data_IF_427270515890
#
_entry.id   IF_427270515890
#
_cell.length_a   1.000
_cell.length_b   1.000
_cell.length_c   1.000
_cell.angle_alpha   90.00
_cell.angle_beta   90.00
_cell.angle_gamma   90.00
#
_symmetry.space_group_name_H-M   'P 1'
#
loop_
_entity.id
_entity.type
_entity.pdbx_description
1 polymer ?
#
# COMPACT_ATOMS: atom_id res chain seq x y z
N UNK A 1 -2.34 -2.88 -20.40
CA UNK A 1 -2.23 -1.59 -20.82
C UNK A 1 -0.73 -1.47 -21.13
N UNK A 2 -0.30 -0.30 -22.31
CA UNK A 2 0.82 -0.09 -22.92
C UNK A 2 1.59 1.35 -22.17
N UNK A 3 0.94 1.51 -21.28
CA UNK A 3 0.98 2.97 -20.61
C UNK A 3 0.92 2.48 -19.20
N UNK A 4 1.66 3.64 -18.27
CA UNK A 4 2.25 3.69 -17.08
C UNK A 4 0.19 3.76 -16.18
N UNK A 5 -0.28 2.73 -15.94
CA UNK A 5 -1.61 2.99 -15.19
C UNK A 5 -1.77 3.79 -14.22
N UNK A 6 -0.66 4.18 -13.66
CA UNK A 6 -0.54 5.16 -12.39
C UNK A 6 -0.87 7.10 -12.96
N UNK A 7 -0.70 7.02 -13.83
CA UNK A 7 -1.04 8.30 -14.93
C UNK A 7 -2.60 8.34 -15.03
N UNK A 8 -3.39 7.51 -15.29
CA UNK A 8 -4.81 7.59 -15.55
C UNK A 8 -5.75 7.75 -14.50
N UNK A 9 -6.51 8.88 -15.16
CA UNK A 9 -7.40 9.87 -14.04
C UNK A 9 -8.57 9.50 -13.65
N UNK A 10 -8.32 10.18 -11.93
CA UNK A 10 -9.10 9.39 -11.44
C UNK A 10 -10.09 10.34 -10.80
N UNK A 11 -11.05 11.02 -10.93
CA UNK A 11 -11.73 12.64 -10.71
C UNK A 11 -10.70 12.92 -11.06
N UNK A 12 -10.11 14.30 -10.52
CA UNK A 12 -9.18 15.37 -11.20
C UNK A 12 -7.84 15.07 -10.91
N UNK A 13 -7.21 13.71 -10.57
CA UNK A 13 -6.30 13.16 -9.66
C UNK A 13 -5.41 12.51 -10.68
N UNK A 14 -4.53 11.90 -10.23
CA UNK A 14 -3.50 10.58 -10.83
C UNK A 14 -3.85 9.42 -10.00
N UNK A 15 -4.41 8.14 -11.07
CA UNK A 15 -4.82 7.26 -10.24
C UNK A 15 -4.10 6.79 -8.99
N UNK A 16 -2.43 6.54 -9.27
CA UNK A 16 -1.73 6.15 -8.35
C UNK A 16 -1.23 7.11 -7.13
N UNK A 17 -1.86 8.28 -7.09
CA UNK A 17 -1.72 9.33 -6.00
C UNK A 17 -2.33 9.02 -4.98
N UNK A 18 -3.59 8.07 -5.14
CA UNK A 18 -4.95 8.17 -4.46
C UNK A 18 -4.21 7.37 -2.86
N UNK A 19 -3.30 6.57 -3.22
CA UNK A 19 -3.54 5.76 -2.39
C UNK A 19 -1.72 6.48 -2.16
N UNK A 20 -0.93 7.05 -2.04
CA UNK A 20 -0.19 7.98 -1.78
C UNK A 20 -0.59 8.69 -0.46
N UNK A 21 -1.72 9.32 -0.95
CA UNK A 21 -2.78 10.82 -0.30
C UNK A 21 -3.23 10.08 1.27
N UNK A 22 -4.14 8.73 0.55
CA UNK A 22 -4.40 8.29 1.67
C UNK A 22 -3.56 8.01 2.72
N UNK A 23 -2.34 7.26 2.62
CA UNK A 23 -0.85 7.19 3.52
C UNK A 23 -0.61 8.42 4.43
N UNK A 24 -0.18 9.64 3.52
CA UNK A 24 -0.02 10.76 3.81
C UNK A 24 -0.98 11.26 4.49
N UNK A 25 -1.95 11.25 4.48
CA UNK A 25 -3.09 11.67 5.44
C UNK A 25 -3.44 10.69 6.79
N UNK A 26 -2.98 9.88 6.67
CA UNK A 26 -3.25 8.62 8.21
C UNK A 26 -2.29 8.73 9.11
N UNK A 27 -2.49 8.00 10.48
CA UNK A 27 -1.74 8.27 11.17
C UNK A 27 -0.43 7.54 10.95
N UNK A 28 -0.15 7.15 10.18
CA UNK A 28 1.37 6.43 10.02
C UNK A 28 2.23 7.42 10.03
N UNK A 29 3.75 7.38 10.78
CA UNK A 29 4.69 8.20 10.66
C UNK A 29 5.41 8.77 9.55
N UNK A 30 5.69 7.73 8.62
CA UNK A 30 5.86 8.46 7.51
C UNK A 30 5.89 7.28 6.57
N UNK A 31 5.49 7.73 5.00
CA UNK A 31 4.95 7.02 3.52
C UNK A 31 6.75 7.08 3.19
N UNK A 32 7.04 5.65 2.13
CA UNK A 32 8.02 5.70 1.57
C UNK A 32 7.15 4.94 0.27
N UNK A 33 7.43 5.39 -0.57
CA UNK A 33 7.32 5.55 -1.99
C UNK A 33 8.45 4.71 -2.74
N UNK A 34 8.28 3.61 -3.10
CA UNK A 34 9.25 3.21 -3.70
C UNK A 34 8.83 2.28 -5.51
N UNK A 35 9.62 2.72 -6.87
CA UNK A 35 9.76 3.20 -7.92
C UNK A 35 10.60 2.16 -8.66
N UNK A 36 10.12 1.53 -9.94
CA UNK A 36 11.32 1.38 -10.43
C UNK A 36 12.39 2.79 -10.86
N UNK A 37 13.26 2.14 -11.00
CA UNK A 37 14.92 3.19 -11.88
C UNK A 37 14.17 4.20 -12.98
N UNK A 38 14.42 5.14 -13.09
CA UNK A 38 13.89 6.10 -14.20
C UNK A 38 11.92 6.29 -13.98
N UNK A 39 11.50 6.28 -13.16
CA UNK A 39 10.32 6.80 -12.57
C UNK A 39 10.11 8.17 -12.37
N UNK A 40 9.81 9.19 -13.08
CA UNK A 40 9.90 10.62 -13.08
C UNK A 40 8.22 11.21 -12.53
N UNK A 41 8.02 10.19 -11.27
CA UNK A 41 7.09 10.55 -10.58
C UNK A 41 5.79 11.28 -10.96
N UNK A 42 5.48 11.59 -12.39
CA UNK A 42 4.62 12.46 -12.81
C UNK A 42 2.87 11.87 -12.80
N UNK A 43 2.91 10.65 -11.70
CA UNK A 43 1.90 10.27 -11.10
C UNK A 43 1.15 10.85 -9.72
N UNK A 44 2.34 11.65 -9.54
CA UNK A 44 2.17 11.90 -8.14
C UNK A 44 2.09 13.54 -8.18
N UNK A 45 0.69 13.72 -7.57
CA UNK A 45 0.26 15.44 -7.68
C UNK A 45 1.18 16.27 -6.36
N UNK A 46 0.83 17.42 -8.17
CA UNK A 46 2.27 18.52 -7.15
C UNK A 46 2.20 19.14 -5.60
N UNK A 47 0.58 18.85 -5.17
CA UNK A 47 -0.03 18.98 -3.75
C UNK A 47 0.85 18.18 -2.43
N UNK A 48 1.62 17.21 -2.80
CA UNK A 48 2.35 16.06 -2.12
C UNK A 48 3.68 16.83 -1.91
N UNK A 49 4.24 17.53 -3.01
CA UNK A 49 5.64 17.53 -3.27
C UNK A 49 5.56 19.17 -2.30
N UNK A 50 4.77 19.60 -1.69
CA UNK A 50 4.21 20.99 -0.60
C UNK A 50 4.75 20.99 0.87
N UNK A 51 5.70 21.78 1.11
CA UNK A 51 5.91 21.95 2.28
C UNK A 51 5.01 21.14 3.65
N UNK A 52 3.82 21.42 3.46
CA UNK A 52 2.86 20.72 4.38
C UNK A 52 2.84 19.04 4.36
N UNK A 53 3.55 18.25 2.96
CA UNK A 53 3.70 16.96 3.07
C UNK A 53 5.03 16.52 2.84
N UNK A 54 5.76 17.03 2.09
CA UNK A 54 6.68 16.59 1.62
C UNK A 54 7.63 15.79 2.76
N UNK A 55 7.77 16.60 4.34
CA UNK A 55 8.10 15.65 5.28
C UNK A 55 7.60 14.29 5.95
N UNK A 56 6.35 14.20 5.17
CA UNK A 56 5.62 12.80 5.31
C UNK A 56 5.99 11.57 4.54
N UNK A 57 6.47 11.58 3.69
CA UNK A 57 6.99 10.74 2.58
C UNK A 57 8.37 10.78 1.93
N UNK A 58 8.38 9.90 1.75
CA UNK A 58 10.24 9.62 0.92
C UNK A 58 10.21 9.23 0.00
N UNK A 59 10.94 8.90 -1.15
CA UNK A 59 10.85 8.44 -2.61
C UNK A 59 12.39 7.52 -2.67
N UNK A 60 11.89 6.34 -3.17
CA UNK A 60 13.09 5.38 -2.99
C UNK A 60 13.35 4.90 -4.33
N UNK A 61 14.51 4.86 -5.64
CA UNK A 61 14.07 4.26 -7.17
C UNK A 61 15.41 2.89 -6.61
N UNK A 62 14.39 1.87 -6.78
CA UNK A 62 14.92 0.28 -6.44
C UNK A 62 15.27 0.05 -7.99
N UNK A 63 16.36 -0.08 -8.26
CA UNK A 63 17.27 -0.40 -9.19
C UNK A 63 17.22 -2.14 -9.53
N UNK A 64 16.46 -2.89 -8.74
CA UNK A 64 16.16 -4.49 -8.30
C UNK A 64 14.85 -4.44 -9.14
N UNK A 65 13.77 -3.14 -9.05
CA UNK A 65 12.65 -3.52 -9.11
C UNK A 65 12.39 -4.32 -10.04
N UNK A 66 12.62 -4.56 -11.47
CA UNK A 66 12.42 -5.14 -12.39
C UNK A 66 12.47 -6.96 -12.10
N UNK A 67 12.99 -7.30 -10.92
CA UNK A 67 13.12 -8.72 -10.58
C UNK A 67 12.11 -9.14 -9.89
N UNK A 68 10.86 -8.49 -9.73
CA UNK A 68 9.73 -9.11 -8.67
C UNK A 68 9.53 -8.13 -7.57
N UNK A 69 7.90 -8.26 -7.50
CA UNK A 69 7.82 -7.50 -6.16
C UNK A 69 8.02 -7.38 -4.96
N UNK A 70 9.52 -8.70 -4.52
CA UNK A 70 9.92 -8.69 -3.62
C UNK A 70 10.78 -8.10 -3.21
N UNK A 71 11.40 -7.54 -4.43
CA UNK A 71 12.51 -6.20 -4.87
C UNK A 71 12.38 -5.23 -4.27
N UNK A 72 10.99 -4.66 -4.60
CA UNK A 72 10.67 -3.66 -3.87
C UNK A 72 10.51 -3.29 -3.06
N UNK A 73 9.60 -4.16 -2.60
CA UNK A 73 9.32 -4.34 -0.76
C UNK A 73 10.56 -4.06 0.01
N UNK A 74 11.85 -5.12 -0.51
CA UNK A 74 12.96 -4.83 0.29
C UNK A 74 13.66 -3.52 -0.03
N UNK A 75 13.58 -3.10 -0.44
CA UNK A 75 13.98 -1.62 -1.25
C UNK A 75 13.07 -0.79 -0.03
N UNK A 76 12.11 -0.63 0.31
CA UNK A 76 11.05 -0.37 0.90
C UNK A 76 11.31 -0.45 2.61
N UNK A 77 11.53 -1.79 2.77
CA UNK A 77 11.57 -2.18 4.14
C UNK A 77 13.49 -2.22 4.57
N UNK A 78 14.14 -1.93 3.78
CA UNK A 78 15.46 -1.30 4.25
C UNK A 78 15.33 -0.16 4.80
N UNK A 79 14.58 0.88 4.01
CA UNK A 79 14.64 2.46 4.32
C UNK A 79 13.49 2.98 6.02
N UNK A 80 13.02 1.64 5.78
CA UNK A 80 11.96 1.72 7.11
C UNK A 80 12.88 1.32 8.27
N UNK A 81 13.48 0.17 8.14
CA UNK A 81 14.88 -0.13 8.82
C UNK A 81 15.61 0.86 8.82
N UNK A 82 16.09 1.54 8.55
CA UNK A 82 17.25 3.08 8.60
C UNK A 82 16.08 4.19 9.54
N UNK A 83 14.57 4.00 9.19
CA UNK A 83 14.02 4.92 10.16
C UNK A 83 13.57 4.49 11.63
N UNK A 84 14.03 3.09 11.98
CA UNK A 84 14.05 2.25 12.98
C UNK A 84 12.10 1.97 13.45
N UNK A 85 11.53 1.82 11.83
CA UNK A 85 9.96 1.72 11.99
C UNK A 85 9.74 0.26 12.97
N UNK A 86 8.82 0.49 13.70
CA UNK A 86 8.17 -0.89 14.33
C UNK A 86 7.48 -1.96 14.00
N UNK A 87 6.52 -1.15 12.57
CA UNK A 87 6.50 -2.06 12.06
C UNK A 87 5.61 -1.11 10.46
N UNK A 88 5.32 -2.05 9.40
CA UNK A 88 5.41 -1.50 7.94
C UNK A 88 4.14 -1.81 7.53
N UNK A 89 2.85 -0.81 6.78
CA UNK A 89 1.89 -1.00 6.60
C UNK A 89 2.61 -1.35 4.61
N UNK A 90 2.20 -2.10 4.15
CA UNK A 90 2.47 -1.96 2.59
C UNK A 90 1.34 -2.00 1.91
N UNK A 91 1.37 -1.19 0.76
CA UNK A 91 0.13 -0.44 0.25
C UNK A 91 0.61 -0.78 -1.11
N UNK A 92 -0.74 -0.74 -1.96
CA UNK A 92 -0.53 -1.22 -3.65
C UNK A 92 -0.95 0.40 -4.60
N UNK A 93 0.37 1.01 -5.24
CA UNK A 93 -0.20 2.22 -5.70
C UNK A 93 -1.66 2.02 -7.16
N UNK A 94 -1.61 0.67 -7.28
CA UNK A 94 -3.12 0.53 -8.04
C UNK A 94 -4.33 -0.05 -7.68
N UNK A 95 -4.42 0.07 -6.11
CA UNK A 95 -5.22 0.14 -5.54
C UNK A 95 -5.92 1.33 -5.25
N UNK A 96 -6.66 2.36 -5.73
CA UNK A 96 -6.75 3.47 -5.36
C UNK A 96 -7.66 3.96 -4.53
N UNK A 97 -8.48 2.96 -4.35
CA UNK A 97 -9.79 2.64 -3.06
C UNK A 97 -9.51 2.87 -2.02
N UNK A 98 -8.55 2.29 -1.49
CA UNK A 98 -7.96 2.54 -0.30
C UNK A 98 -8.36 3.96 0.59
N UNK A 99 -8.91 3.36 1.92
CA UNK A 99 -9.13 4.93 2.87
C UNK A 99 -8.23 5.23 4.10
N UNK A 100 -8.10 6.11 4.24
CA UNK A 100 -7.25 6.69 5.23
C UNK A 100 -8.01 5.98 6.68
N UNK A 101 -9.30 5.81 6.64
CA UNK A 101 -10.00 5.34 7.78
C UNK A 101 -9.35 3.99 8.64
N UNK A 102 -9.03 2.82 6.99
CA UNK A 102 -8.81 1.72 7.06
C UNK A 102 -7.19 1.60 7.89
N UNK A 103 -6.38 2.74 6.64
CA UNK A 103 -5.07 2.32 7.11
C UNK A 103 -4.82 2.79 9.21
N UNK A 104 -5.48 3.80 9.47
CA UNK A 104 -5.85 4.74 11.02
C UNK A 104 -6.45 3.31 11.73
N UNK A 105 -7.25 2.29 10.77
CA UNK A 105 -7.53 1.17 11.68
C UNK A 105 -6.54 -0.03 11.74
N UNK A 106 -5.80 0.07 11.06
CA UNK A 106 -4.28 -1.24 10.86
C UNK A 106 -3.05 -0.45 12.09
N UNK A 107 -3.61 1.21 12.01
CA UNK A 107 -2.41 1.87 13.15
C UNK A 107 -2.78 1.17 14.55
N UNK A 108 -4.03 1.52 15.01
CA UNK A 108 -4.66 1.45 16.05
C UNK A 108 -4.83 0.33 16.52
N UNK A 109 -5.50 -0.95 15.75
CA UNK A 109 -5.14 -2.11 16.27
C UNK A 109 -3.68 -2.49 16.38
N UNK A 110 -2.21 -2.45 15.62
CA UNK A 110 -1.18 -2.42 15.86
C UNK A 110 -0.57 -2.02 17.20
N UNK A 111 -1.43 -0.35 17.68
CA UNK A 111 -1.34 0.42 19.44
C UNK A 111 -1.50 -0.69 20.11
N UNK A 112 -2.78 -1.31 20.10
CA UNK A 112 -3.46 -2.25 20.71
C UNK A 112 -2.54 -3.51 21.45
N UNK A 113 -2.14 -3.84 20.36
CA UNK A 113 -1.79 -5.46 20.10
C UNK A 113 -0.27 -5.56 19.73
N UNK A 114 0.50 -4.83 19.82
CA UNK A 114 1.80 -4.76 19.57
C UNK A 114 2.89 -5.96 19.15
N UNK A 115 2.17 -7.19 19.92
CA UNK A 115 3.00 -8.04 20.01
C UNK A 115 2.30 -9.25 18.47
N UNK A 116 1.43 -8.95 18.02
CA UNK A 116 1.15 -9.53 16.59
C UNK A 116 2.05 -9.46 15.57
N UNK A 117 2.44 -10.32 14.94
CA UNK A 117 3.35 -10.59 13.94
C UNK A 117 2.76 -9.58 12.59
N UNK A 118 1.25 -9.62 11.96
CA UNK A 118 0.76 -9.02 10.88
C UNK A 118 -0.68 -8.97 11.63
N UNK A 119 -1.05 -7.81 10.38
CA UNK A 119 -2.47 -7.46 10.24
C UNK A 119 -3.13 -7.59 8.67
N UNK A 120 -3.53 -8.24 8.82
CA UNK A 120 -4.12 -8.61 7.08
C UNK A 120 -5.64 -7.58 7.17
N UNK A 121 -5.93 -6.95 6.19
CA UNK A 121 -7.21 -7.42 5.24
C UNK A 121 -7.97 -8.16 5.06
N UNK A 122 -9.12 -8.27 4.91
CA UNK A 122 -9.11 -9.80 4.77
C UNK A 122 -11.04 -9.53 4.32
N UNK A 123 -11.40 -10.34 2.94
CA UNK A 123 -12.71 -9.89 2.38
C UNK A 123 -12.98 -11.32 1.86
N UNK A 124 -14.10 -12.37 1.92
CA UNK A 124 -15.03 -13.32 1.60
C UNK A 124 -13.50 -14.24 1.53
N UNK A 125 -12.97 -14.61 2.57
CA UNK A 125 -11.87 -16.00 2.56
C UNK A 125 -10.49 -15.34 2.04
N UNK A 126 -10.72 -14.31 1.92
CA UNK A 126 -9.13 -13.99 1.02
C UNK A 126 -8.31 -12.57 1.55
N UNK A 127 -7.13 -12.95 2.38
CA UNK A 127 -6.60 -12.20 2.75
C UNK A 127 -5.48 -11.13 1.47
N UNK A 128 -5.52 -9.90 1.88
CA UNK A 128 -4.32 -8.90 0.49
C UNK A 128 -4.51 -7.57 1.12
N UNK A 129 -3.37 -6.66 1.02
CA UNK A 129 -3.32 -5.81 1.10
C UNK A 129 -4.26 -4.68 1.27
N UNK A 130 -4.14 -3.52 2.49
CA UNK A 130 -3.08 -3.13 2.88
C UNK A 130 -2.70 -4.49 3.97
N UNK A 131 -1.68 -4.88 3.95
CA UNK A 131 -0.87 -5.48 5.84
C UNK A 131 0.37 -4.53 5.85
N UNK A 132 -0.18 -4.95 7.11
CA UNK A 132 0.60 -4.41 8.18
C UNK A 132 1.66 -5.54 8.61
N UNK A 133 2.99 -5.51 9.00
CA UNK A 133 4.24 -6.40 9.20
C UNK A 133 4.82 -5.54 10.34
N UNK A 134 4.61 -6.57 11.64
CA UNK A 134 5.17 -5.54 12.86
C UNK A 134 7.09 -6.02 12.37
N UNK A 135 8.18 -5.36 13.29
CA UNK A 135 9.49 -5.34 13.52
C UNK A 135 9.64 -6.70 13.14
N UNK A 136 9.04 -8.02 14.09
CA UNK A 136 9.45 -9.45 14.01
C UNK A 136 9.05 -10.10 12.83
N UNK A 137 8.37 -9.58 11.78
CA UNK A 137 7.81 -10.15 10.35
C UNK A 137 9.28 -9.77 9.76
N UNK A 138 10.17 -8.37 9.98
CA UNK A 138 11.01 -8.01 8.97
C UNK A 138 12.20 -8.98 8.34
N UNK A 139 12.84 -9.95 9.21
CA UNK A 139 13.66 -11.16 8.38
C UNK A 139 13.03 -11.74 7.55
N UNK A 140 11.49 -12.08 8.00
CA UNK A 140 10.79 -13.37 7.01
C UNK A 140 10.53 -12.18 5.58
N UNK A 141 9.90 -10.95 5.29
CA UNK A 141 9.85 -10.13 4.33
C UNK A 141 11.15 -9.91 3.76
N UNK A 142 12.28 -10.12 3.68
CA UNK A 142 13.77 -10.33 3.19
C UNK A 142 14.08 -11.25 2.36
N UNK A 143 13.72 -12.41 3.02
CA UNK A 143 13.56 -14.26 2.34
C UNK A 143 12.64 -13.93 1.11
N UNK A 144 12.02 -13.01 0.82
CA UNK A 144 10.91 -12.95 -0.50
C UNK A 144 11.56 -12.91 -1.70
N UNK A 145 11.25 -13.68 -2.66
CA UNK A 145 12.14 -13.77 -4.05
C UNK A 145 11.11 -13.34 -5.48
N UNK A 146 11.29 -12.85 -6.16
CA UNK A 146 10.83 -12.66 -7.84
C UNK A 146 9.46 -12.18 -7.11
N UNK A 147 8.21 -12.37 -7.95
CA UNK A 147 7.24 -12.00 -7.48
C UNK A 147 5.87 -12.17 -6.40
N UNK A 148 6.80 -12.47 -4.94
CA UNK A 148 6.62 -12.83 -3.98
C UNK A 148 6.35 -12.04 -3.25
N UNK A 149 5.15 -11.51 -3.05
CA UNK A 149 4.28 -10.50 -2.08
C UNK A 149 4.25 -10.28 -0.55
N UNK A 150 3.31 -9.53 0.15
CA UNK A 150 3.10 -10.11 1.66
C UNK A 150 2.41 -11.17 1.22
N UNK A 151 1.37 -11.53 0.58
CA UNK A 151 0.21 -12.28 0.78
C UNK A 151 1.05 -13.73 0.88
N UNK A 152 2.42 -14.20 0.45
CA UNK A 152 3.14 -15.61 0.82
C UNK A 152 3.24 -15.42 2.54
N UNK A 153 3.89 -14.32 2.69
CA UNK A 153 4.36 -14.26 4.76
C UNK A 153 2.96 -14.92 4.99
N UNK A 154 1.87 -14.15 4.45
CA UNK A 154 0.41 -14.61 5.49
C UNK A 154 0.53 -16.38 5.55
N UNK A 155 0.23 -16.67 4.05
CA UNK A 155 -0.08 -18.02 4.38
C UNK A 155 1.00 -18.90 4.84
N UNK A 156 2.42 -18.35 4.90
CA UNK A 156 3.56 -19.05 5.45
C UNK A 156 3.21 -19.42 6.99
N UNK A 157 2.79 -18.09 7.68
CA UNK A 157 2.81 -18.18 8.67
C UNK A 157 1.63 -18.56 10.04
N UNK A 158 0.78 -19.30 8.89
CA UNK A 158 -0.49 -19.64 9.68
C UNK A 158 -1.74 -18.49 10.22
N UNK A 159 -2.82 -18.80 10.13
CA UNK A 159 -3.74 -17.71 10.22
C UNK A 159 -3.95 -17.87 11.70
N UNK A 160 -2.97 -18.10 12.86
CA UNK A 160 -3.08 -18.48 14.12
C UNK A 160 -2.95 -16.88 14.94
N UNK A 161 -1.54 -16.73 14.21
CA UNK A 161 -0.41 -15.85 14.73
C UNK A 161 -0.80 -14.34 14.29
N UNK A 162 -1.95 -13.81 13.42
CA UNK A 162 -2.43 -12.85 13.02
C UNK A 162 -4.08 -12.25 13.25
N UNK A 163 -3.85 -10.84 13.29
CA UNK A 163 -5.05 -10.01 13.21
C UNK A 163 -5.29 -9.96 11.53
N UNK A 164 -6.68 -10.86 11.23
CA UNK A 164 -7.68 -10.49 10.19
C UNK A 164 -8.28 -9.58 10.08
N UNK A 165 -8.29 -8.46 9.68
CA UNK A 165 -9.34 -7.58 9.95
C UNK A 165 -10.43 -7.62 8.77
N UNK A 166 -11.56 -8.07 8.94
CA UNK A 166 -13.05 -8.03 7.82
C UNK A 166 -13.35 -6.91 7.54
N UNK A 167 -13.39 -6.68 6.11
CA UNK A 167 -13.56 -5.51 5.39
C UNK A 167 -15.13 -5.72 4.64
N UNK A 168 -16.04 -5.00 4.94
CA UNK A 168 -17.37 -5.32 4.36
C UNK A 168 -17.29 -4.72 2.71
N UNK A 169 -16.33 -3.75 2.68
CA UNK A 169 -16.58 -3.03 1.13
C UNK A 169 -15.09 -3.61 0.22
N UNK A 170 -15.34 -4.39 -1.00
CA UNK A 170 -14.99 -5.29 -1.66
C UNK A 170 -13.92 -4.12 -2.27
N UNK A 171 -14.61 -2.96 -2.87
CA UNK A 171 -13.95 -1.85 -3.95
C UNK A 171 -12.34 -1.70 -3.19
N UNK A 172 -11.86 -1.23 -1.53
CA UNK A 172 -11.01 -1.03 -1.05
C UNK A 172 -9.53 -2.38 -1.81
N UNK A 173 -10.19 -3.54 -2.23
CA UNK A 173 -9.31 -4.81 -2.74
C UNK A 173 -9.24 -4.71 -4.20
N UNK A 174 -9.47 -3.59 -5.23
CA UNK A 174 -9.55 -3.69 -6.41
C UNK A 174 -8.14 -2.94 -7.06
N UNK A 175 -7.61 -3.77 -7.60
CA UNK A 175 -6.27 -3.38 -8.19
C UNK A 175 -6.89 -2.97 -10.08
N UNK A 176 -5.96 -2.08 -10.67
CA UNK A 176 -5.66 -1.47 -11.53
C UNK A 176 -5.39 -2.21 -12.70
N UNK A 177 -5.83 -3.38 -13.40
CA UNK A 177 -4.95 -4.22 -14.04
C UNK A 177 -5.73 -4.03 -15.60
N UNK A 178 -7.00 -4.08 -15.60
CA UNK A 178 -7.06 -3.82 -16.96
C UNK A 178 -8.16 -2.92 -17.25
N UNK A 179 -8.81 -3.03 -18.75
CA UNK A 179 -9.55 -1.42 -18.70
C UNK A 179 -11.08 -1.59 -17.94
N UNK A 180 -11.47 -2.90 -17.47
CA UNK A 180 -12.48 -2.88 -16.88
C UNK A 180 -12.51 -2.70 -15.56
N UNK A 181 -11.28 -3.26 -15.27
CA UNK A 181 -11.07 -2.99 -13.74
C UNK A 181 -11.28 -1.25 -13.40
N UNK A 182 -10.68 -0.70 -14.11
CA UNK A 182 -10.10 0.66 -14.50
C UNK A 182 -11.85 1.68 -14.44
N UNK A 183 -12.49 1.33 -15.72
CA UNK A 183 -13.94 1.61 -16.09
C UNK A 183 -14.84 1.42 -14.77
N UNK A 184 -14.64 0.49 -14.21
CA UNK A 184 -15.67 -0.26 -12.53
C UNK A 184 -14.96 0.66 -11.14
N UNK A 185 -13.51 0.82 -11.25
CA UNK A 185 -13.30 1.92 -10.03
C UNK A 185 -13.71 3.18 -10.18
N UNK A 186 -13.63 3.67 -11.78
CA UNK A 186 -13.96 5.30 -11.84
C UNK A 186 -15.66 5.43 -11.66
N UNK A 187 -16.86 4.37 -11.81
CA UNK A 187 -18.28 4.33 -11.00
C UNK A 187 -18.13 4.52 -9.97
N UNK A 188 -17.46 2.99 -9.23
CA UNK A 188 -17.54 3.29 -7.48
C UNK A 188 -17.01 4.83 -6.94
N UNK A 189 -15.59 4.95 -7.67
CA UNK A 189 -15.36 6.28 -7.00
C UNK A 189 -16.24 7.89 -7.41
N UNK A 190 -16.78 7.56 -8.42
CA UNK A 190 -17.98 8.89 -8.34
C UNK A 190 -19.03 8.50 -7.76
N UNK A 191 -19.38 7.39 -6.94
CA UNK A 191 -20.93 7.07 -6.39
C UNK A 191 -20.00 7.27 -4.99
N UNK A 192 -18.64 7.05 -4.53
CA UNK A 192 -18.23 7.66 -3.05
C UNK A 192 -18.09 8.83 -2.93
N UNK A 193 -17.59 9.95 -3.90
CA UNK A 193 -17.44 11.44 -4.01
C UNK A 193 -19.17 12.36 -3.92
N UNK A 194 -20.36 11.77 -4.26
CA UNK A 194 -21.55 12.25 -4.35
C UNK A 194 -22.01 11.75 -2.80
N UNK A 195 -21.17 10.70 -2.07
CA UNK A 195 -21.93 10.82 -0.90
C UNK A 195 -21.14 11.47 0.34
N UNK A 196 -19.97 12.02 0.29
CA UNK A 196 -19.47 13.33 0.97
C UNK A 196 -20.27 14.38 0.76
#
# INVERSE_FOLDING_TARGET
>A
MGSNKLLLPLGNECLGSKALQAAVCSKVNHTIVVTKKGDNLEWIEPILFSEAYQQKWSHISCSSALKGQSASLKCGLQKAKELSADAVIVLLADQPLISIVLINTFVSLFENHSSVPFISSFYQGIAGAPVLFSKQMFPSLDKLQGDQGARKIIRQNGTENGIFYECSDASLFMDVDTKQAYERIKKIYKEKCRRI
#
